data_IF_261471523041
#
_entry.id   IF_261471523041
#
_cell.length_a   1.000
_cell.length_b   1.000
_cell.length_c   1.000
_cell.angle_alpha   90.00
_cell.angle_beta   90.00
_cell.angle_gamma   90.00
#
_symmetry.space_group_name_H-M   'P 1'
#
loop_
_entity.id
_entity.type
_entity.pdbx_description
1 polymer ?
#
# COMPACT_ATOMS: atom_id res chain seq x y z
N UNK A 1 -18.39 -18.96 10.38
CA UNK A 1 -16.83 -19.54 8.85
C UNK A 1 -16.22 -18.08 8.78
N UNK A 2 -15.07 -17.80 7.91
CA UNK A 2 -14.20 -17.00 7.47
C UNK A 2 -14.15 -16.84 5.90
N UNK A 3 -14.23 -15.78 5.51
CA UNK A 3 -14.52 -15.43 4.27
C UNK A 3 -12.67 -14.74 3.59
N UNK A 4 -11.89 -15.18 3.36
CA UNK A 4 -11.12 -15.53 2.46
C UNK A 4 -10.30 -15.18 1.10
N UNK A 5 -10.17 -13.94 1.31
CA UNK A 5 -9.36 -13.08 0.17
C UNK A 5 -8.23 -13.92 -0.85
N UNK A 6 -8.01 -14.84 -1.76
CA UNK A 6 -6.87 -15.38 -2.48
C UNK A 6 -6.43 -13.63 -3.31
N UNK A 7 -4.79 -13.54 -3.41
CA UNK A 7 -4.20 -12.51 -3.82
C UNK A 7 -3.09 -13.00 -4.74
N UNK A 8 -2.95 -12.86 -5.57
CA UNK A 8 -2.54 -13.77 -6.87
C UNK A 8 -0.84 -13.41 -6.53
N UNK A 9 -0.04 -14.24 -6.37
CA UNK A 9 1.70 -14.37 -6.24
C UNK A 9 2.55 -13.86 -7.01
N UNK A 10 3.58 -13.06 -6.25
CA UNK A 10 4.25 -12.31 -6.64
C UNK A 10 3.53 -10.96 -7.46
N UNK A 11 2.31 -10.40 -6.83
CA UNK A 11 1.34 -8.78 -7.47
C UNK A 11 1.42 -8.07 -5.73
N UNK A 12 2.76 -7.90 -5.32
CA UNK A 12 2.09 -7.19 -3.72
C UNK A 12 1.73 -5.77 -4.35
N UNK A 13 1.89 -5.55 -4.98
CA UNK A 13 0.95 -3.93 -5.35
C UNK A 13 -0.81 -4.23 -4.79
N UNK A 14 -0.93 -5.43 -5.56
CA UNK A 14 -2.59 -5.09 -5.50
C UNK A 14 -2.99 -6.22 -3.70
N UNK A 15 -1.95 -6.20 -2.91
CA UNK A 15 -2.18 -6.41 -1.52
C UNK A 15 -2.63 -5.11 -0.96
N UNK A 16 -3.49 -4.60 -0.65
CA UNK A 16 -3.54 -3.25 0.12
C UNK A 16 -2.66 -2.83 1.09
N UNK A 17 -2.50 -3.85 1.75
CA UNK A 17 -2.14 -3.69 3.63
C UNK A 17 -0.77 -3.36 3.82
N UNK A 18 0.28 -3.54 2.10
CA UNK A 18 1.70 -3.11 1.41
C UNK A 18 1.32 -1.65 1.99
N UNK A 19 0.27 -0.52 1.63
CA UNK A 19 0.38 0.69 1.31
C UNK A 19 0.54 1.30 2.69
N UNK A 20 -0.44 0.67 4.07
CA UNK A 20 -0.43 0.56 5.52
C UNK A 20 0.89 0.52 6.12
N UNK A 21 1.38 -0.43 5.65
CA UNK A 21 3.19 -0.98 6.20
C UNK A 21 3.86 0.26 5.67
N UNK A 22 4.08 0.18 3.84
CA UNK A 22 4.60 1.32 3.52
C UNK A 22 4.85 2.90 4.47
N UNK A 23 3.45 3.11 5.22
CA UNK A 23 3.17 4.69 5.40
C UNK A 23 3.49 3.95 6.73
N UNK A 24 3.64 3.15 7.48
CA UNK A 24 3.56 3.13 8.89
C UNK A 24 5.43 3.17 9.34
N UNK A 25 6.02 2.26 8.38
CA UNK A 25 7.32 2.00 8.36
C UNK A 25 8.10 3.72 7.84
N UNK A 26 7.16 4.72 7.26
CA UNK A 26 8.01 5.64 6.45
C UNK A 26 7.53 6.43 8.02
N UNK A 27 6.49 5.98 8.65
CA UNK A 27 6.56 7.29 10.02
C UNK A 27 7.20 6.97 11.13
N UNK A 28 8.02 5.41 11.64
CA UNK A 28 8.62 5.12 11.88
C UNK A 28 10.32 5.37 11.93
N UNK A 29 10.17 5.28 10.27
CA UNK A 29 12.06 5.78 10.00
C UNK A 29 12.04 7.13 10.23
N UNK A 30 11.16 8.23 10.38
CA UNK A 30 11.13 9.35 10.22
C UNK A 30 11.38 10.29 11.44
N UNK A 31 10.78 8.70 12.94
CA UNK A 31 10.61 9.71 14.50
C UNK A 31 11.43 8.38 15.23
N UNK A 32 12.31 7.26 14.55
CA UNK A 32 12.73 6.64 15.33
C UNK A 32 14.67 6.85 15.30
N UNK A 33 15.15 7.09 16.73
CA UNK A 33 16.81 6.84 16.79
C UNK A 33 17.71 5.62 16.10
N UNK A 34 16.91 4.58 15.72
CA UNK A 34 17.87 3.31 14.96
C UNK A 34 18.02 2.40 15.92
N UNK A 35 17.83 2.59 16.95
CA UNK A 35 17.74 1.49 18.06
C UNK A 35 16.73 0.49 18.19
N UNK A 36 17.18 -0.41 18.68
CA UNK A 36 15.69 -1.69 19.16
C UNK A 36 14.64 -0.89 19.95
N UNK A 37 15.02 -0.41 20.88
CA UNK A 37 14.42 -0.07 21.93
C UNK A 37 13.30 1.38 21.35
N UNK A 38 13.87 1.96 20.80
CA UNK A 38 13.04 3.00 19.95
C UNK A 38 12.52 2.68 19.34
N UNK A 39 12.69 1.65 18.56
CA UNK A 39 11.71 0.90 17.47
C UNK A 39 10.93 0.51 17.80
N UNK A 40 10.44 -0.44 18.91
CA UNK A 40 9.80 -1.11 19.96
C UNK A 40 8.62 -0.08 20.68
N UNK A 41 9.45 1.26 20.97
CA UNK A 41 8.35 2.94 21.15
C UNK A 41 7.52 3.17 20.10
N UNK A 42 8.53 3.35 19.29
CA UNK A 42 7.40 4.08 18.00
C UNK A 42 6.68 3.55 17.67
N UNK A 43 6.94 2.02 17.19
CA UNK A 43 5.88 1.11 16.53
C UNK A 43 4.27 1.74 16.89
N UNK A 44 3.51 1.31 18.27
CA UNK A 44 2.58 1.38 18.40
C UNK A 44 1.68 2.93 17.90
N UNK A 45 3.07 3.86 17.78
CA UNK A 45 2.51 5.32 17.08
C UNK A 45 2.73 5.24 15.97
N UNK A 46 3.21 4.69 14.98
CA UNK A 46 3.84 4.48 13.79
C UNK A 46 2.49 3.99 13.44
N UNK A 47 1.90 2.77 13.32
CA UNK A 47 1.00 2.32 13.33
C UNK A 47 -0.67 2.66 13.17
N UNK A 48 -0.75 3.37 14.44
CA UNK A 48 -1.62 4.75 14.53
C UNK A 48 -1.92 5.51 13.96
N UNK A 49 -0.63 6.22 13.29
CA UNK A 49 -0.28 7.03 12.26
C UNK A 49 -1.47 7.22 11.09
N UNK A 50 -1.43 5.87 10.79
CA UNK A 50 -2.02 5.95 9.76
C UNK A 50 -3.73 5.73 9.60
N UNK A 51 -4.00 6.69 8.98
CA UNK A 51 -5.38 7.28 9.28
C UNK A 51 -6.67 6.43 8.57
N UNK A 52 -7.18 5.59 9.54
CA UNK A 52 -8.30 5.40 9.34
C UNK A 52 -9.28 5.28 7.52
N UNK A 53 -9.10 6.07 6.81
CA UNK A 53 -9.79 6.65 5.27
C UNK A 53 -8.92 6.26 4.05
N UNK A 54 -7.46 6.15 4.70
CA UNK A 54 -6.33 5.90 4.21
C UNK A 54 -6.69 4.49 3.49
N UNK A 55 -7.13 3.63 4.38
CA UNK A 55 -7.47 2.28 4.39
C UNK A 55 -8.29 1.81 3.25
N UNK A 56 -9.53 2.67 3.23
CA UNK A 56 -10.06 2.35 2.17
C UNK A 56 -9.58 2.81 0.77
N UNK A 57 -8.79 4.21 0.58
CA UNK A 57 -8.19 4.65 -0.25
C UNK A 57 -7.24 3.55 -1.02
N UNK A 58 -6.27 3.11 -0.19
CA UNK A 58 -5.46 1.66 -0.64
C UNK A 58 -6.22 0.51 -0.87
N UNK A 59 -7.41 0.75 -0.42
CA UNK A 59 -8.20 -0.65 -1.17
C UNK A 59 -8.40 -0.55 -2.40
N UNK A 60 -9.15 0.58 -2.74
CA UNK A 60 -9.64 1.53 -3.85
C UNK A 60 -8.74 1.56 -5.24
N UNK A 61 -7.47 1.70 -4.08
CA UNK A 61 -6.03 1.57 -5.86
C UNK A 61 -5.61 0.29 -5.83
N UNK A 62 -5.85 -0.41 -5.32
CA UNK A 62 -5.30 -1.96 -5.62
C UNK A 62 -6.62 -2.43 -6.53
N UNK A 63 -7.53 -2.30 -6.20
CA UNK A 63 -8.97 -2.73 -7.11
C UNK A 63 -8.26 -2.13 -8.74
N UNK A 64 -8.12 -0.69 -8.77
CA UNK A 64 -7.71 0.15 -10.35
C UNK A 64 -6.75 -0.31 -10.72
N UNK A 65 -6.24 -1.02 -10.47
CA UNK A 65 -4.56 -1.89 -10.46
C UNK A 65 -4.88 -3.17 -11.08
N UNK A 66 -5.68 -3.15 -10.36
CA UNK A 66 -6.26 -5.39 -10.52
C UNK A 66 -7.08 -4.86 -12.05
N UNK A 67 -7.91 -3.72 -11.97
CA UNK A 67 -8.95 -3.41 -13.42
C UNK A 67 -7.94 -3.28 -14.85
N UNK A 68 -6.72 -2.61 -14.41
CA UNK A 68 -5.38 -2.08 -15.31
C UNK A 68 -4.95 -3.66 -15.99
N UNK A 69 -4.57 -4.52 -15.19
CA UNK A 69 -3.93 -5.94 -15.49
C UNK A 69 -5.31 -6.61 -16.24
N UNK A 70 -6.71 -6.21 -16.00
CA UNK A 70 -7.62 -7.09 -16.44
C UNK A 70 -8.38 -7.02 -18.24
N UNK A 71 -7.80 -5.51 -18.23
CA UNK A 71 -7.92 -4.88 -19.20
C UNK A 71 -6.59 -4.81 -19.94
N UNK A 72 -5.51 -5.72 -20.07
CA UNK A 72 -4.74 -6.05 -20.72
C UNK A 72 -3.32 -5.17 -20.55
N UNK A 73 -2.84 -4.19 -19.61
CA UNK A 73 -2.38 -3.17 -19.16
C UNK A 73 -1.23 -3.52 -17.99
N UNK A 74 -0.31 -4.24 -19.26
CA UNK A 74 1.14 -4.36 -18.65
C UNK A 74 1.76 -3.78 -17.46
N UNK A 75 2.07 -4.29 -16.20
CA UNK A 75 3.13 -3.31 -15.83
C UNK A 75 4.15 -2.89 -15.92
N UNK A 76 4.44 -1.75 -15.94
CA UNK A 76 6.11 -1.36 -16.41
C UNK A 76 5.42 -0.16 -18.04
N UNK A 77 4.26 -1.06 -18.60
CA UNK A 77 4.13 -0.51 -19.81
C UNK A 77 3.68 1.15 -19.72
N UNK A 78 3.94 2.42 -20.61
CA UNK A 78 3.40 3.61 -20.45
C UNK A 78 2.09 3.88 -19.92
N UNK A 79 0.86 2.91 -20.37
CA UNK A 79 -0.37 3.16 -20.37
C UNK A 79 -0.43 3.00 -18.78
N UNK A 80 0.40 1.96 -18.00
CA UNK A 80 0.69 1.77 -16.67
C UNK A 80 1.23 2.55 -15.97
N UNK A 81 1.84 3.22 -16.16
CA UNK A 81 2.45 4.44 -15.39
C UNK A 81 1.19 5.74 -15.55
N UNK A 82 -0.02 5.61 -16.52
CA UNK A 82 -0.50 6.63 -16.25
C UNK A 82 -1.36 5.90 -15.28
N UNK A 83 -1.66 5.25 -15.01
CA UNK A 83 -2.72 4.48 -13.76
C UNK A 83 -2.04 4.93 -12.65
N UNK A 84 -0.46 4.09 -12.54
CA UNK A 84 0.08 3.64 -11.69
C UNK A 84 2.17 4.92 -12.01
N UNK A 85 1.34 5.69 -11.16
CA UNK A 85 2.99 7.04 -11.00
C UNK A 85 3.54 6.70 -10.02
N UNK A 86 3.29 6.12 -8.80
CA UNK A 86 3.86 5.68 -8.00
C UNK A 86 3.60 4.67 -6.59
N UNK A 87 4.25 4.58 -5.62
CA UNK A 87 3.53 3.90 -4.49
C UNK A 87 2.90 5.03 -3.96
N UNK A 88 3.21 6.41 -3.97
CA UNK A 88 2.56 6.98 -3.14
C UNK A 88 1.50 7.67 -3.96
N UNK A 89 1.41 7.51 -5.14
CA UNK A 89 0.13 8.49 -6.57
C UNK A 89 -0.19 7.59 -7.50
N UNK A 90 -1.63 7.53 -7.44
CA UNK A 90 -2.66 6.79 -8.66
C UNK A 90 -3.22 7.66 -8.72
N UNK A 91 -3.82 7.86 -9.83
CA UNK A 91 -4.41 8.92 -10.53
C UNK A 91 -6.25 7.87 -10.12
N UNK A 92 -6.52 9.03 -10.02
CA UNK A 92 -8.43 8.65 -9.53
C UNK A 92 -8.98 9.37 -11.11
N UNK A 93 -9.52 8.43 -11.44
CA UNK A 93 -10.91 8.63 -12.33
C UNK A 93 -12.09 9.25 -11.72
#
# INVERSE_FOLDING_TARGET
GHLVLFLPKFYCELNWIEYYWGQSKKYARENCSYSIEALCDILPIALDSVMPQLIGKYYCKTQRILQAYYDGIVYGSEDFKQVYKSHRRVRAE
#
